data_IF_208822321260
#
_entry.id   IF_208822321260
#
_cell.length_a   1.000
_cell.length_b   1.000
_cell.length_c   1.000
_cell.angle_alpha   90.00
_cell.angle_beta   90.00
_cell.angle_gamma   90.00
#
_symmetry.space_group_name_H-M   'P 1'
#
loop_
_entity.id
_entity.type
_entity.pdbx_description
1 polymer ?
#
# COMPACT_ATOMS: atom_id res chain seq x y z
N UNK A 1 28.68 3.78 29.84
CA UNK A 1 27.36 5.21 30.13
C UNK A 1 26.23 4.48 30.85
N UNK A 2 26.19 4.45 32.37
CA UNK A 2 25.15 4.47 32.73
C UNK A 2 23.73 5.21 33.13
N UNK A 3 22.55 4.92 31.95
CA UNK A 3 21.64 5.38 31.53
C UNK A 3 20.88 5.67 32.53
N UNK A 4 20.74 6.80 32.58
CA UNK A 4 19.80 7.63 34.16
C UNK A 4 18.47 7.10 33.28
N UNK A 5 17.78 6.20 34.28
CA UNK A 5 16.46 5.74 34.26
C UNK A 5 15.46 7.31 33.88
N UNK A 6 14.61 7.43 32.89
CA UNK A 6 13.75 8.34 32.29
C UNK A 6 12.31 8.16 33.60
N UNK A 7 12.32 8.59 34.65
CA UNK A 7 10.96 8.01 35.18
C UNK A 7 9.72 9.43 34.84
N UNK A 8 9.34 8.25 33.80
CA UNK A 8 8.11 9.37 33.09
C UNK A 8 6.37 9.09 34.39
N UNK A 9 6.77 10.10 34.52
CA UNK A 9 5.56 10.46 36.14
C UNK A 9 4.37 10.34 35.54
N UNK A 10 3.58 9.35 36.20
CA UNK A 10 1.99 8.52 36.03
C UNK A 10 1.06 9.20 35.93
N UNK A 11 1.30 10.57 35.76
CA UNK A 11 -0.07 11.24 36.00
C UNK A 11 -1.18 11.91 35.45
N UNK A 12 -0.77 12.09 33.92
CA UNK A 12 -1.88 12.93 33.18
C UNK A 12 -1.73 11.63 31.51
N UNK A 13 -2.95 11.97 30.95
CA UNK A 13 -3.15 11.44 29.89
C UNK A 13 -1.83 11.73 28.75
N UNK A 14 -0.29 11.51 29.00
CA UNK A 14 0.55 12.51 28.46
C UNK A 14 1.16 12.29 27.06
N UNK A 15 0.34 13.07 26.21
CA UNK A 15 0.91 13.19 24.76
C UNK A 15 2.71 13.17 25.19
N UNK A 16 3.19 11.96 24.89
CA UNK A 16 4.16 11.82 25.08
C UNK A 16 5.17 12.82 23.44
N UNK A 17 6.07 13.31 23.86
CA UNK A 17 6.31 14.32 22.86
C UNK A 17 7.59 13.79 22.32
N UNK A 18 8.02 13.41 21.40
CA UNK A 18 9.23 13.24 20.35
C UNK A 18 9.99 13.66 20.89
N UNK A 19 10.08 15.06 21.01
CA UNK A 19 11.06 15.98 22.11
C UNK A 19 11.74 15.54 23.06
N UNK A 20 10.77 14.96 23.77
CA UNK A 20 11.11 14.53 25.12
C UNK A 20 11.93 13.54 25.32
N UNK A 21 11.90 12.45 24.54
CA UNK A 21 12.24 11.35 24.17
C UNK A 21 14.19 11.41 23.77
N UNK A 22 14.33 13.07 22.99
CA UNK A 22 15.94 13.36 22.86
C UNK A 22 16.03 14.00 23.13
N UNK A 23 16.97 14.17 24.56
CA UNK A 23 17.37 14.89 25.18
C UNK A 23 18.01 16.27 24.47
N UNK A 24 18.01 17.09 24.54
CA UNK A 24 18.31 18.39 23.38
C UNK A 24 19.60 18.01 23.89
N UNK A 25 20.72 18.27 22.02
CA UNK A 25 21.62 18.33 21.86
C UNK A 25 22.54 16.81 21.80
N UNK A 26 21.30 15.58 22.09
CA UNK A 26 21.85 14.34 22.03
C UNK A 26 22.99 13.79 21.51
N UNK A 27 22.27 14.49 19.85
CA UNK A 27 23.41 14.44 18.95
C UNK A 27 25.27 14.31 19.15
N UNK A 28 25.08 15.43 19.85
CA UNK A 28 26.81 15.49 20.20
C UNK A 28 27.50 14.70 21.13
N UNK A 29 27.06 14.12 21.24
CA UNK A 29 27.52 12.67 22.41
C UNK A 29 27.43 10.97 21.65
N UNK A 30 26.50 11.40 19.94
CA UNK A 30 26.32 10.16 19.43
C UNK A 30 27.50 9.57 18.70
N UNK A 31 27.22 8.34 18.56
CA UNK A 31 28.23 7.57 17.79
C UNK A 31 27.72 8.09 16.34
N UNK A 32 28.75 8.37 15.47
CA UNK A 32 28.00 8.26 13.88
C UNK A 32 28.65 7.01 13.21
N UNK A 33 27.71 6.53 12.03
CA UNK A 33 27.61 5.81 11.17
C UNK A 33 27.31 6.68 10.08
N UNK A 34 28.24 6.68 8.79
CA UNK A 34 28.38 7.32 7.81
C UNK A 34 27.69 8.72 7.80
N UNK A 35 27.94 9.98 9.16
CA UNK A 35 27.64 10.42 9.33
C UNK A 35 26.14 10.96 10.22
N UNK A 36 25.29 9.77 9.94
CA UNK A 36 24.01 9.56 10.99
C UNK A 36 24.24 9.57 12.32
N UNK A 37 23.90 10.21 13.07
CA UNK A 37 23.44 10.07 14.38
C UNK A 37 22.48 8.81 15.19
N UNK A 38 23.93 7.81 15.92
CA UNK A 38 22.77 6.73 16.19
C UNK A 38 22.45 6.85 17.73
N UNK A 39 21.00 6.61 18.16
CA UNK A 39 20.97 6.77 19.54
C UNK A 39 20.89 5.35 20.06
N UNK A 40 21.83 5.39 21.25
CA UNK A 40 21.57 3.64 22.07
C UNK A 40 20.32 3.15 22.28
N UNK A 41 19.42 3.46 22.51
CA UNK A 41 18.08 3.13 22.44
C UNK A 41 17.68 2.40 20.74
N UNK A 42 18.12 3.32 19.58
CA UNK A 42 18.00 1.93 18.31
C UNK A 42 18.64 1.11 18.25
N UNK A 43 20.00 0.58 19.13
CA UNK A 43 20.56 -0.48 18.81
C UNK A 43 20.64 -1.63 19.63
N UNK A 44 19.03 -1.46 20.89
CA UNK A 44 18.61 -2.53 21.18
C UNK A 44 18.32 -3.50 20.50
N UNK A 45 18.16 -4.56 20.52
CA UNK A 45 17.42 -5.85 20.01
C UNK A 45 15.94 -5.88 21.62
N UNK A 46 14.73 -6.64 20.78
CA UNK A 46 14.06 -6.46 21.68
C UNK A 46 14.38 -6.99 23.68
N UNK A 47 14.99 -8.37 23.44
CA UNK A 47 15.68 -9.25 24.48
C UNK A 47 16.37 -8.13 25.88
N UNK A 48 18.01 -7.57 24.73
CA UNK A 48 18.24 -6.71 25.21
C UNK A 48 17.54 -5.35 25.99
N UNK A 49 16.42 -5.01 25.64
CA UNK A 49 15.78 -3.62 26.08
C UNK A 49 14.88 -4.53 27.03
N UNK A 50 14.21 -5.80 27.01
CA UNK A 50 13.33 -6.08 28.19
C UNK A 50 14.69 -6.46 28.92
N UNK A 51 15.35 -7.16 29.18
CA UNK A 51 16.66 -6.86 30.21
C UNK A 51 17.11 -5.42 30.95
N UNK A 52 17.09 -4.73 30.33
CA UNK A 52 17.42 -3.40 30.67
C UNK A 52 16.50 -2.91 31.92
N UNK A 53 15.33 -3.59 31.82
CA UNK A 53 14.46 -3.10 32.91
C UNK A 53 14.41 -4.16 34.37
N UNK A 54 15.40 -5.12 33.86
CA UNK A 54 16.04 -6.31 35.23
C UNK A 54 16.26 -4.88 36.68
N UNK A 55 14.69 -5.31 37.59
CA UNK A 55 14.89 -4.75 38.52
C UNK A 55 13.55 -4.06 38.66
N UNK A 56 12.72 -3.14 37.86
CA UNK A 56 11.63 -2.61 37.83
C UNK A 56 10.60 -3.81 37.03
N UNK A 57 9.31 -4.04 38.29
CA UNK A 57 8.81 -5.31 37.61
C UNK A 57 7.58 -4.49 36.49
N UNK A 58 7.05 -3.57 36.79
CA UNK A 58 6.25 -2.73 36.13
C UNK A 58 6.56 -2.20 34.87
N UNK A 59 7.60 -2.09 34.95
CA UNK A 59 8.40 -1.44 33.65
C UNK A 59 8.73 -2.66 32.37
N UNK A 60 9.09 -3.78 33.01
CA UNK A 60 9.53 -5.29 32.72
C UNK A 60 7.96 -5.37 32.08
N UNK A 61 6.69 -5.47 32.58
CA UNK A 61 5.32 -5.93 32.56
C UNK A 61 5.16 -5.16 31.04
N UNK A 62 5.21 -3.63 31.01
CA UNK A 62 4.98 -2.35 30.01
C UNK A 62 5.35 -3.14 28.86
N UNK A 63 6.97 -3.36 29.02
CA UNK A 63 7.82 -3.75 27.29
C UNK A 63 7.37 -5.14 27.12
N UNK A 64 6.71 -6.09 28.20
CA UNK A 64 6.49 -7.41 27.78
C UNK A 64 5.42 -7.22 26.75
N UNK A 65 4.28 -6.83 27.65
CA UNK A 65 2.96 -6.72 26.70
C UNK A 65 3.25 -5.84 25.60
N UNK A 66 3.44 -4.82 25.39
CA UNK A 66 4.01 -4.47 23.60
C UNK A 66 4.57 -5.43 22.97
N UNK A 67 5.79 -6.27 23.49
CA UNK A 67 6.77 -6.61 22.42
C UNK A 67 5.40 -7.37 22.13
N UNK A 68 4.36 -8.77 22.91
CA UNK A 68 3.77 -9.73 22.42
C UNK A 68 2.28 -9.19 21.82
N UNK A 69 1.73 -7.67 22.02
CA UNK A 69 0.95 -7.54 20.98
C UNK A 69 1.76 -7.19 19.44
N UNK A 70 3.22 -6.74 19.26
CA UNK A 70 3.13 -6.63 18.14
C UNK A 70 4.08 -7.76 17.73
N UNK A 71 4.65 -8.55 18.21
CA UNK A 71 4.37 -10.08 17.65
C UNK A 71 3.36 -10.90 17.26
N UNK A 72 2.53 -11.03 18.07
CA UNK A 72 0.61 -10.58 17.40
C UNK A 72 0.73 -10.65 16.10
N UNK A 73 0.61 -9.04 15.91
CA UNK A 73 0.67 -8.18 14.91
C UNK A 73 2.07 -8.82 13.18
N UNK A 74 2.51 -9.12 14.09
CA UNK A 74 3.50 -10.02 12.90
C UNK A 74 3.86 -11.18 12.59
N UNK A 75 2.97 -11.92 13.48
CA UNK A 75 2.78 -13.29 12.94
C UNK A 75 1.60 -13.17 12.08
N UNK A 76 0.08 -12.39 12.03
CA UNK A 76 -0.76 -12.49 11.61
C UNK A 76 -0.44 -11.73 9.90
N UNK A 77 0.51 -10.70 10.08
CA UNK A 77 1.07 -10.14 8.69
C UNK A 77 2.03 -11.12 7.98
N UNK A 78 2.69 -11.86 8.63
CA UNK A 78 3.97 -12.60 8.32
C UNK A 78 2.55 -13.73 7.30
N UNK A 79 1.60 -14.36 8.00
CA UNK A 79 0.48 -15.18 7.14
C UNK A 79 0.46 -14.44 6.36
N UNK A 80 -0.18 -13.21 6.05
CA UNK A 80 -0.82 -13.10 5.00
C UNK A 80 0.37 -12.66 3.87
N UNK A 81 1.49 -12.04 4.32
CA UNK A 81 2.06 -11.73 3.27
C UNK A 81 2.36 -13.16 2.38
N UNK A 82 2.44 -14.48 2.94
CA UNK A 82 3.27 -15.35 2.64
C UNK A 82 2.03 -16.32 1.50
N UNK A 83 0.44 -16.02 2.42
CA UNK A 83 -0.38 -16.32 1.50
C UNK A 83 -0.44 -15.64 0.51
N UNK A 84 -0.44 -14.60 -0.10
CA UNK A 84 -0.35 -13.04 -0.90
C UNK A 84 1.13 -13.53 -1.82
N UNK A 85 1.90 -13.85 -1.35
CA UNK A 85 2.85 -14.54 -2.18
C UNK A 85 3.08 -15.60 -2.96
N UNK A 86 2.23 -16.67 -2.14
CA UNK A 86 2.21 -17.82 -3.02
C UNK A 86 1.46 -17.68 -4.13
N UNK A 87 0.19 -16.87 -3.83
CA UNK A 87 -1.15 -16.92 -5.13
C UNK A 87 -0.63 -15.86 -6.10
N UNK A 88 0.09 -14.61 -5.52
CA UNK A 88 0.53 -14.03 -6.42
C UNK A 88 1.67 -14.70 -7.55
N UNK A 89 2.38 -15.53 -7.49
CA UNK A 89 3.36 -16.32 -7.83
C UNK A 89 2.41 -17.72 -8.52
N UNK A 90 1.52 -17.74 -7.78
CA UNK A 90 0.93 -19.33 -8.85
C UNK A 90 0.36 -18.84 -10.16
N UNK A 91 -0.10 -17.37 -9.98
CA UNK A 91 -0.91 -16.60 -11.19
C UNK A 91 0.24 -16.15 -11.87
N UNK A 92 1.35 -15.69 -11.19
CA UNK A 92 2.50 -15.22 -12.66
C UNK A 92 3.32 -16.15 -13.06
N UNK A 93 3.46 -17.64 -12.83
CA UNK A 93 3.67 -18.93 -13.26
C UNK A 93 2.94 -19.31 -14.78
N UNK A 94 1.34 -18.61 -14.46
CA UNK A 94 0.16 -19.04 -15.72
C UNK A 94 0.68 -17.87 -16.41
N UNK A 95 0.75 -16.50 -16.08
CA UNK A 95 0.60 -15.40 -16.68
C UNK A 95 2.24 -14.60 -16.99
N UNK A 96 2.88 -14.90 -17.24
CA UNK A 96 4.38 -14.44 -16.86
C UNK A 96 4.54 -12.80 -17.04
N UNK A 97 3.78 -12.54 -18.45
CA UNK A 97 4.09 -10.76 -18.70
C UNK A 97 2.96 -9.94 -18.38
N UNK A 98 1.91 -10.23 -16.95
CA UNK A 98 1.66 -9.27 -16.14
C UNK A 98 1.55 -8.71 -15.36
N UNK A 99 2.37 -7.36 -15.53
CA UNK A 99 3.56 -6.17 -14.87
C UNK A 99 2.77 -5.95 -13.27
N UNK A 100 1.41 -6.14 -13.03
CA UNK A 100 0.58 -6.27 -11.96
C UNK A 100 0.71 -7.61 -10.78
N UNK A 101 1.20 -8.80 -11.47
CA UNK A 101 1.80 -9.75 -10.91
C UNK A 101 2.89 -9.93 -10.47
N UNK A 102 4.03 -9.32 -10.94
CA UNK A 102 5.06 -8.68 -10.21
C UNK A 102 5.37 -7.93 -9.38
N UNK A 103 4.66 -6.79 -9.53
CA UNK A 103 4.64 -6.26 -8.33
C UNK A 103 3.80 -6.50 -7.41
N UNK A 104 2.28 -7.51 -7.37
CA UNK A 104 1.67 -7.88 -6.10
C UNK A 104 2.69 -8.74 -5.08
N UNK A 105 3.77 -9.58 -5.72
CA UNK A 105 4.87 -10.19 -5.92
C UNK A 105 5.61 -9.91 -4.68
N UNK A 106 6.08 -8.82 -5.55
CA UNK A 106 7.45 -8.17 -4.84
C UNK A 106 7.22 -6.96 -3.79
N UNK A 107 5.96 -6.70 -3.90
CA UNK A 107 5.08 -6.34 -2.67
C UNK A 107 5.09 -7.20 -1.21
N UNK A 108 4.85 -8.57 -1.53
CA UNK A 108 4.39 -9.68 -0.45
C UNK A 108 5.64 -9.85 -0.34
N UNK A 109 6.65 -9.91 -1.02
CA UNK A 109 7.94 -10.79 -0.56
C UNK A 109 8.92 -9.64 0.33
N UNK A 110 8.40 -8.55 0.51
CA UNK A 110 9.04 -7.76 0.81
C UNK A 110 8.14 -7.39 2.41
N UNK A 111 6.85 -7.58 2.03
CA UNK A 111 6.52 -8.07 3.46
C UNK A 111 6.69 -8.76 4.63
N UNK A 112 7.22 -10.03 3.39
CA UNK A 112 7.86 -11.25 3.98
C UNK A 112 8.99 -10.90 4.77
N UNK A 113 10.07 -10.36 3.58
CA UNK A 113 11.52 -9.63 4.70
C UNK A 113 11.31 -8.90 5.61
N UNK A 114 10.35 -8.03 5.61
CA UNK A 114 10.02 -7.18 6.90
C UNK A 114 9.72 -8.23 7.96
N UNK A 115 8.65 -8.87 8.20
CA UNK A 115 7.84 -9.45 8.82
C UNK A 115 8.75 -10.84 9.87
N UNK A 116 9.34 -11.32 8.74
CA UNK A 116 10.29 -12.35 9.43
C UNK A 116 11.55 -12.39 10.54
N UNK A 117 12.30 -11.21 9.80
CA UNK A 117 13.28 -10.59 11.00
C UNK A 117 12.79 -10.29 12.10
N UNK A 118 11.60 -9.50 11.96
CA UNK A 118 10.76 -9.17 12.64
C UNK A 118 10.36 -10.03 14.03
N UNK A 119 9.91 -11.19 13.49
CA UNK A 119 9.49 -12.11 14.55
C UNK A 119 10.95 -12.84 15.22
N UNK A 120 11.95 -12.89 14.72
CA UNK A 120 13.74 -13.16 14.82
C UNK A 120 13.70 -12.17 15.88
N UNK A 121 13.12 -11.00 16.43
CA UNK A 121 13.57 -9.60 16.96
C UNK A 121 13.36 -10.18 18.80
N UNK A 122 12.64 -11.49 18.66
CA UNK A 122 12.39 -11.91 20.25
C UNK A 122 13.75 -12.75 20.62
N UNK A 123 14.56 -12.85 19.83
CA UNK A 123 15.74 -13.85 20.00
C UNK A 123 17.04 -13.05 20.63
N UNK A 124 17.90 -13.25 21.72
CA UNK A 124 18.78 -12.71 21.67
C UNK A 124 19.85 -12.32 20.82
N UNK A 125 19.83 -12.82 20.01
CA UNK A 125 20.70 -12.34 18.49
C UNK A 125 19.56 -11.77 17.18
N UNK A 126 18.58 -11.30 17.30
CA UNK A 126 17.37 -10.65 16.66
C UNK A 126 18.38 -9.28 16.43
N UNK A 127 17.30 -8.71 15.10
CA UNK A 127 18.16 -7.43 14.87
C UNK A 127 17.39 -6.72 15.78
N UNK A 128 18.24 -5.42 15.77
CA UNK A 128 18.14 -4.40 16.51
C UNK A 128 17.16 -3.42 15.92
N UNK A 129 16.28 -2.55 16.79
CA UNK A 129 15.26 -1.53 16.16
C UNK A 129 15.33 -1.01 15.26
N UNK A 130 16.85 -0.07 14.97
CA UNK A 130 17.11 0.53 13.89
C UNK A 130 16.91 -0.11 12.51
N UNK A 131 17.63 -1.68 12.53
CA UNK A 131 17.51 -2.32 11.39
C UNK A 131 16.25 -2.72 10.83
N UNK A 132 15.66 -3.01 11.78
CA UNK A 132 13.97 -3.57 11.73
C UNK A 132 13.09 -2.37 10.86
N UNK A 133 13.85 -0.89 11.37
CA UNK A 133 12.87 -0.04 11.09
C UNK A 133 13.42 0.08 9.66
N UNK A 134 14.75 0.22 9.13
CA UNK A 134 15.69 0.16 8.06
C UNK A 134 14.72 -0.63 7.28
N UNK A 135 14.64 -2.36 7.39
CA UNK A 135 14.22 -2.90 6.66
C UNK A 135 12.32 -2.77 6.35
N UNK A 136 11.48 -2.27 7.24
CA UNK A 136 10.22 -1.67 7.40
C UNK A 136 10.37 -0.33 6.28
N UNK A 137 11.01 0.74 6.24
CA UNK A 137 11.45 1.61 5.46
C UNK A 137 11.33 1.39 3.95
N UNK A 138 12.23 0.39 3.99
CA UNK A 138 12.31 -0.35 2.21
C UNK A 138 11.43 -0.60 1.77
N UNK A 139 10.58 -1.44 2.77
CA UNK A 139 9.17 -2.40 2.34
C UNK A 139 7.88 -1.35 2.08
N UNK A 140 8.06 -0.64 2.65
CA UNK A 140 6.87 0.58 2.60
C UNK A 140 7.14 1.35 1.57
N UNK A 141 8.46 1.42 0.93
CA UNK A 141 8.19 2.32 -0.29
C UNK A 141 8.43 1.18 -1.57
N UNK A 142 8.89 0.15 -1.55
CA UNK A 142 8.55 -0.69 -2.53
C UNK A 142 7.27 -0.92 -2.60
N UNK A 143 6.50 -1.18 -1.77
CA UNK A 143 5.04 -1.34 -1.43
C UNK A 143 4.29 -0.34 -2.52
N UNK A 144 4.62 1.09 -2.08
CA UNK A 144 3.77 2.25 -2.36
C UNK A 144 4.17 2.23 -3.87
N UNK A 145 5.46 1.97 -4.26
CA UNK A 145 6.13 1.93 -5.61
C UNK A 145 5.09 1.28 -6.77
N UNK A 146 4.66 -0.09 -6.16
CA UNK A 146 4.27 -1.32 -6.95
C UNK A 146 2.66 -1.02 -6.89
N UNK A 147 2.10 -0.65 -5.91
CA UNK A 147 0.51 -0.14 -5.71
C UNK A 147 0.57 0.72 -7.16
N UNK A 148 1.63 2.28 -7.01
CA UNK A 148 1.03 3.44 -8.37
C UNK A 148 1.35 2.68 -9.37
N UNK A 149 2.74 1.84 -9.62
CA UNK A 149 2.71 1.37 -10.93
C UNK A 149 1.45 0.29 -11.45
N UNK A 150 0.53 -0.28 -10.22
CA UNK A 150 -0.14 -0.91 -10.66
C UNK A 150 -1.55 -0.10 -11.39
N UNK A 151 -1.73 0.69 -10.37
CA UNK A 151 -2.60 2.03 -10.75
C UNK A 151 -2.60 2.77 -11.85
N UNK A 152 -1.46 3.05 -12.42
CA UNK A 152 -0.81 3.86 -13.59
C UNK A 152 -1.53 2.74 -14.81
N UNK A 153 -0.63 1.63 -14.66
CA UNK A 153 -1.02 0.67 -15.38
C UNK A 153 -2.03 0.82 -16.32
N UNK A 154 -3.26 0.51 -14.97
CA UNK A 154 -4.68 0.58 -15.18
C UNK A 154 -5.16 1.68 -16.07
N UNK A 155 -4.80 3.19 -15.09
CA UNK A 155 -5.48 4.49 -15.75
C UNK A 155 -4.87 3.95 -17.20
N UNK A 156 -3.79 3.91 -17.51
CA UNK A 156 -3.33 4.04 -19.12
C UNK A 156 -3.76 3.19 -19.63
N UNK A 157 -3.81 1.98 -19.46
CA UNK A 157 -5.20 0.87 -20.71
C UNK A 157 -6.37 1.57 -20.55
N UNK A 158 -6.64 2.24 -19.98
CA UNK A 158 -8.60 2.57 -19.69
C UNK A 158 -8.83 4.15 -20.42
N UNK A 159 -7.84 4.94 -20.44
CA UNK A 159 -7.50 6.30 -21.27
C UNK A 159 -6.84 5.67 -22.59
N UNK A 160 -7.26 4.84 -23.20
CA UNK A 160 -6.88 4.66 -24.38
C UNK A 160 -5.41 5.63 -24.88
N UNK A 161 -4.18 4.21 -23.68
CA UNK A 161 -3.05 4.41 -24.11
C UNK A 161 -2.30 5.79 -23.98
N UNK A 162 -2.61 6.62 -23.38
CA UNK A 162 -2.28 7.97 -23.48
C UNK A 162 -1.10 8.35 -22.70
N UNK A 163 0.23 8.78 -23.04
CA UNK A 163 1.70 9.07 -22.90
C UNK A 163 1.58 10.08 -22.41
N UNK A 164 0.48 10.75 -21.84
CA UNK A 164 0.89 12.39 -21.13
C UNK A 164 0.04 11.69 -19.33
N UNK A 165 -0.62 10.66 -19.44
CA UNK A 165 -0.71 10.26 -18.52
C UNK A 165 0.42 9.20 -17.08
N UNK A 166 1.03 8.49 -18.03
CA UNK A 166 2.29 7.53 -18.04
C UNK A 166 2.84 8.75 -17.73
N UNK A 167 3.86 9.42 -18.63
CA UNK A 167 4.39 10.39 -18.38
C UNK A 167 4.59 11.24 -17.20
N UNK A 168 3.23 11.56 -16.59
CA UNK A 168 3.26 12.39 -15.24
C UNK A 168 2.65 11.24 -14.36
N UNK A 169 2.69 10.29 -14.20
CA UNK A 169 2.48 9.31 -13.15
C UNK A 169 3.99 8.69 -13.07
N UNK A 170 4.31 8.56 -13.54
CA UNK A 170 5.64 8.65 -13.40
C UNK A 170 6.85 9.49 -12.81
N UNK A 171 6.89 10.60 -13.07
CA UNK A 171 7.09 11.19 -12.76
C UNK A 171 7.03 12.06 -10.69
N UNK A 172 5.45 11.82 -11.07
CA UNK A 172 4.83 11.37 -9.52
C UNK A 172 5.69 10.15 -8.44
N UNK A 173 5.62 9.29 -9.15
CA UNK A 173 5.70 8.13 -8.44
C UNK A 173 7.99 8.35 -8.42
N UNK A 174 8.75 8.92 -9.01
CA UNK A 174 9.78 9.27 -8.79
C UNK A 174 10.42 9.51 -7.46
N UNK A 175 9.96 10.48 -7.01
CA UNK A 175 10.14 10.77 -5.58
C UNK A 175 10.28 9.79 -4.14
N UNK A 176 9.00 8.67 -4.74
CA UNK A 176 8.70 7.55 -3.32
C UNK A 176 10.06 7.42 -2.43
N UNK A 177 11.07 7.27 -2.96
CA UNK A 177 12.32 6.49 -2.50
C UNK A 177 12.99 7.58 -1.19
N UNK A 178 12.68 8.95 -1.48
CA UNK A 178 12.97 9.67 -0.46
C UNK A 178 12.25 9.69 0.73
N UNK A 179 10.82 8.95 1.18
CA UNK A 179 10.66 8.06 2.65
C UNK A 179 11.68 7.08 2.79
N UNK A 180 12.31 6.44 2.25
CA UNK A 180 13.28 5.57 2.74
C UNK A 180 14.40 6.01 3.15
N UNK A 181 14.60 7.22 2.22
CA UNK A 181 15.86 7.95 2.57
C UNK A 181 16.16 8.83 3.89
N UNK A 182 15.51 9.09 4.65
CA UNK A 182 14.56 9.96 5.42
C UNK A 182 14.15 8.60 6.77
N UNK A 183 13.92 7.87 6.58
CA UNK A 183 14.04 6.50 7.42
C UNK A 183 15.11 6.30 7.87
N UNK A 184 16.26 5.90 6.94
CA UNK A 184 17.39 5.66 7.07
C UNK A 184 18.59 6.69 7.90
N UNK A 185 18.49 8.19 7.68
CA UNK A 185 19.02 9.21 8.58
C UNK A 185 18.11 9.13 9.52
N UNK A 186 16.39 8.97 10.07
CA UNK A 186 16.33 9.17 10.98
C UNK A 186 16.46 8.11 12.36
N UNK A 187 16.99 8.75 13.48
CA UNK A 187 17.06 8.20 14.71
C UNK A 187 16.08 7.14 15.08
N UNK A 188 16.54 6.04 15.58
CA UNK A 188 15.41 5.25 16.35
C UNK A 188 15.84 4.88 17.54
N UNK A 189 14.68 4.63 17.99
CA UNK A 189 14.67 4.42 19.84
C UNK A 189 13.34 3.35 20.23
N UNK A 190 14.38 2.24 20.88
CA UNK A 190 12.82 1.70 22.04
C UNK A 190 12.06 2.33 22.86
N UNK A 191 10.68 2.06 22.93
CA UNK A 191 10.04 3.11 23.72
C UNK A 191 9.68 1.86 24.61
N UNK A 192 9.12 2.33 25.82
CA UNK A 192 8.66 1.19 26.62
C UNK A 192 7.48 1.27 26.32
N UNK A 193 6.64 2.35 25.81
CA UNK A 193 4.89 2.29 25.73
C UNK A 193 4.72 1.82 24.40
N UNK A 194 5.66 1.76 23.20
CA UNK A 194 5.54 1.74 21.78
C UNK A 194 6.72 1.08 20.98
N UNK A 195 7.16 0.17 21.45
CA UNK A 195 8.40 -0.49 21.21
C UNK A 195 9.61 -0.04 20.25
N UNK A 196 9.56 -0.63 19.34
CA UNK A 196 10.52 0.17 18.68
C UNK A 196 9.51 1.47 17.76
N UNK A 197 10.42 2.45 18.10
CA UNK A 197 9.98 3.73 17.21
C UNK A 197 10.71 5.00 16.33
N UNK A 198 10.39 4.76 15.51
CA UNK A 198 10.83 6.00 14.27
C UNK A 198 10.63 7.37 15.08
N UNK A 199 11.94 7.61 15.08
CA UNK A 199 12.03 9.12 15.92
C UNK A 199 12.42 10.44 14.42
N UNK A 200 11.09 10.65 12.99
CA UNK A 200 11.39 10.87 12.25
C UNK A 200 10.99 12.46 12.35
N UNK A 201 11.46 13.86 10.98
CA UNK A 201 11.09 14.91 11.67
C UNK A 201 9.59 15.40 11.36
N UNK A 202 8.85 16.09 12.19
CA UNK A 202 7.45 15.69 11.85
C UNK A 202 6.58 16.33 10.49
N UNK A 203 7.35 16.74 10.00
CA UNK A 203 7.26 17.37 8.11
C UNK A 203 7.18 16.18 7.30
N UNK A 204 7.78 14.78 7.65
CA UNK A 204 7.89 13.25 7.36
C UNK A 204 6.36 13.10 7.01
N UNK A 205 5.32 13.54 7.83
CA UNK A 205 4.08 12.47 7.19
C UNK A 205 3.70 13.44 6.26
N UNK A 206 3.96 14.97 6.45
CA UNK A 206 3.21 15.80 5.35
C UNK A 206 3.95 15.35 3.92
N UNK A 207 5.47 15.49 4.09
CA UNK A 207 5.85 14.98 2.66
C UNK A 207 5.24 14.00 2.68
N UNK A 208 5.33 12.56 3.18
CA UNK A 208 4.72 11.62 2.64
C UNK A 208 3.27 11.83 2.01
N UNK A 209 2.37 12.46 2.53
CA UNK A 209 0.53 12.68 2.31
C UNK A 209 1.08 13.84 1.13
N UNK A 210 2.21 14.60 0.95
CA UNK A 210 2.12 15.59 -0.66
C UNK A 210 2.69 14.90 -1.41
N UNK A 211 3.44 13.54 -1.24
CA UNK A 211 3.85 12.62 -2.36
C UNK A 211 2.48 11.66 -2.85
N UNK A 212 1.94 11.26 -1.67
CA UNK A 212 0.83 10.11 -2.15
C UNK A 212 -0.73 10.70 -2.75
N UNK A 213 -0.96 11.92 -2.08
CA UNK A 213 -1.92 12.72 -2.17
C UNK A 213 -2.28 13.30 -3.72
N UNK A 214 -1.26 13.49 -4.53
CA UNK A 214 -1.51 13.93 -6.36
C UNK A 214 -1.81 12.42 -6.80
N UNK A 215 -0.96 11.47 -6.40
CA UNK A 215 -1.11 10.24 -7.28
C UNK A 215 -2.65 9.68 -6.67
N UNK A 216 -3.00 9.80 -6.04
CA UNK A 216 -4.41 9.29 -5.11
C UNK A 216 -5.56 9.81 -6.14
N UNK A 217 -5.40 11.43 -6.26
CA UNK A 217 -6.54 12.12 -6.43
C UNK A 217 -6.22 11.79 -8.23
N UNK A 218 -5.11 12.35 -8.60
CA UNK A 218 -5.35 11.71 -10.48
C UNK A 218 -5.98 10.94 -10.59
N UNK A 219 -5.50 9.46 -9.98
CA UNK A 219 -6.20 8.10 -9.79
C UNK A 219 -7.70 7.92 -9.72
N UNK A 220 -7.92 8.73 -9.02
CA UNK A 220 -9.42 8.52 -8.40
C UNK A 220 -10.17 9.47 -9.05
N UNK A 221 -9.48 10.45 -9.91
CA UNK A 221 -10.41 11.80 -11.18
C UNK A 221 -10.25 10.52 -12.15
N UNK A 222 -9.54 10.08 -12.88
CA UNK A 222 -9.04 9.16 -14.02
C UNK A 222 -10.21 8.11 -13.96
N UNK A 223 -10.29 7.69 -12.99
CA UNK A 223 -11.16 6.32 -12.92
C UNK A 223 -12.97 6.58 -12.57
N UNK A 224 -12.91 7.73 -11.87
CA UNK A 224 -14.17 8.46 -11.82
C UNK A 224 -15.03 9.00 -12.78
N UNK A 225 -14.15 9.46 -14.30
CA UNK A 225 -14.48 9.75 -15.50
C UNK A 225 -14.94 8.99 -16.26
N UNK A 226 -13.75 7.83 -16.11
CA UNK A 226 -14.29 6.18 -16.75
C UNK A 226 -15.41 5.64 -16.45
N UNK A 227 -15.67 5.61 -15.10
CA UNK A 227 -16.89 4.91 -14.49
C UNK A 227 -18.44 5.73 -14.93
N UNK A 228 -18.32 7.43 -14.71
CA UNK A 228 -19.08 8.04 -15.88
C UNK A 228 -19.23 7.90 -17.28
N UNK A 229 -18.66 7.56 -17.97
CA UNK A 229 -18.80 7.39 -19.34
C UNK A 229 -19.17 5.86 -19.36
N UNK A 230 -18.82 4.91 -19.29
CA UNK A 230 -19.01 3.63 -18.74
C UNK A 230 -20.60 3.48 -18.38
N UNK A 231 -21.28 4.03 -17.10
CA UNK A 231 -22.71 4.42 -16.64
C UNK A 231 -23.36 5.21 -18.29
N UNK A 232 -22.74 6.15 -18.46
CA UNK A 232 -24.18 6.13 -20.12
C UNK A 232 -24.01 5.28 -21.11
N UNK A 233 -22.88 4.97 -21.56
CA UNK A 233 -22.74 4.04 -22.56
C UNK A 233 -23.51 2.65 -22.40
N UNK A 234 -23.30 1.86 -21.26
CA UNK A 234 -23.81 0.46 -21.20
C UNK A 234 -25.38 0.36 -20.14
N UNK A 235 -25.83 1.33 -19.60
CA UNK A 235 -26.64 1.37 -18.92
C UNK A 235 -26.67 0.52 -17.63
N UNK A 236 -27.17 0.44 -16.65
CA UNK A 236 -27.25 0.40 -14.95
C UNK A 236 -27.40 -1.32 -15.23
N UNK A 237 -27.65 -2.45 -16.09
CA UNK A 237 -27.62 -3.79 -15.76
C UNK A 237 -25.60 -4.24 -16.10
N UNK A 238 -25.58 -3.58 -16.81
CA UNK A 238 -24.49 -4.12 -17.32
C UNK A 238 -23.21 -3.74 -16.54
N UNK A 239 -23.44 -2.56 -16.28
CA UNK A 239 -22.46 -1.36 -14.83
C UNK A 239 -22.52 -2.13 -14.13
N UNK A 240 -23.36 -2.88 -13.64
CA UNK A 240 -23.50 -3.14 -12.40
C UNK A 240 -22.74 -4.40 -12.01
N UNK A 241 -21.87 -5.19 -13.46
CA UNK A 241 -21.23 -6.26 -13.18
C UNK A 241 -20.08 -6.26 -13.77
N UNK A 242 -19.75 -4.75 -14.44
CA UNK A 242 -18.33 -4.01 -14.77
C UNK A 242 -17.93 -3.64 -13.38
N UNK A 243 -18.61 -2.38 -12.68
CA UNK A 243 -18.25 -2.17 -11.29
C UNK A 243 -18.15 -3.26 -10.22
N UNK A 244 -18.22 -4.08 -10.52
CA UNK A 244 -18.11 -5.04 -9.30
C UNK A 244 -17.02 -5.91 -9.16
N UNK A 245 -16.17 -6.05 -10.56
CA UNK A 245 -14.99 -6.92 -10.53
C UNK A 245 -13.77 -6.26 -10.82
N UNK A 246 -13.57 -4.67 -10.81
CA UNK A 246 -12.45 -4.45 -10.74
C UNK A 246 -12.10 -2.73 -10.02
N UNK A 247 -13.46 -1.63 -10.42
CA UNK A 247 -13.06 -0.54 -10.23
C UNK A 247 -13.84 -0.21 -8.71
N UNK A 248 -14.48 -1.10 -7.92
CA UNK A 248 -14.49 -1.04 -6.72
C UNK A 248 -13.51 -1.17 -5.88
N UNK A 249 -12.70 -2.30 -6.22
CA UNK A 249 -11.48 -2.58 -5.40
C UNK A 249 -10.47 -1.25 -5.83
N UNK A 250 -10.04 -0.97 -6.97
CA UNK A 250 -9.38 0.16 -7.10
C UNK A 250 -9.90 1.31 -6.66
N UNK A 251 -10.93 1.64 -6.04
CA UNK A 251 -11.26 3.02 -5.22
C UNK A 251 -11.27 2.81 -3.54
N UNK A 252 -11.42 1.33 -3.63
CA UNK A 252 -11.18 0.81 -1.87
C UNK A 252 -10.08 1.15 -1.70
N UNK A 253 -8.77 0.52 -2.83
CA UNK A 253 -7.45 1.09 -2.67
C UNK A 253 -7.08 2.22 -2.13
N UNK A 254 -7.43 2.94 -2.88
CA UNK A 254 -7.37 4.86 -2.78
C UNK A 254 -7.44 5.46 -1.78
N UNK A 255 -9.29 4.63 -0.94
CA UNK A 255 -9.93 5.11 0.06
C UNK A 255 -9.05 4.52 0.79
N UNK A 256 -8.70 3.52 1.17
CA UNK A 256 -7.74 3.13 2.47
C UNK A 256 -6.58 3.28 2.33
N UNK A 257 -6.01 3.72 1.37
CA UNK A 257 -4.51 4.70 1.87
C UNK A 257 -4.59 5.94 2.15
N UNK A 258 -5.78 6.59 1.65
CA UNK A 258 -6.14 8.23 2.05
C UNK A 258 -6.86 8.09 3.45
N UNK A 259 -7.47 7.23 3.78
CA UNK A 259 -7.85 7.24 5.31
C UNK A 259 -6.57 6.85 6.44
N UNK A 260 -5.25 6.04 5.84
CA UNK A 260 -4.37 5.42 7.17
C UNK A 260 -3.59 6.79 6.94
N UNK A 261 -3.46 7.63 5.89
CA UNK A 261 -2.34 8.91 5.56
C UNK A 261 -3.00 9.20 6.88
N UNK A 262 -4.31 10.01 6.49
CA UNK A 262 -4.68 11.31 7.22
C UNK A 262 -4.83 10.71 8.94
N UNK A 263 -4.29 9.24 9.15
CA UNK A 263 -4.48 9.05 10.31
C UNK A 263 -2.86 8.92 10.88
N UNK A 264 -2.00 8.92 10.44
CA UNK A 264 -0.64 9.46 10.17
C UNK A 264 -0.31 10.59 10.54
N UNK A 265 -0.82 11.60 9.35
CA UNK A 265 -0.61 12.78 9.69
C UNK A 265 -0.95 13.71 10.65
N UNK A 266 -2.23 13.41 11.09
CA UNK A 266 -3.12 13.50 12.57
C UNK A 266 -2.93 13.31 13.94
N UNK A 267 -1.93 12.14 13.96
CA UNK A 267 -1.33 11.37 14.47
C UNK A 267 -2.49 10.70 15.43
N UNK A 268 -3.58 10.34 15.05
CA UNK A 268 -4.37 9.89 15.15
C UNK A 268 -4.39 8.40 16.63
N UNK A 269 -3.45 7.82 16.68
CA UNK A 269 -2.87 7.38 17.96
C UNK A 269 -1.92 7.38 18.53
N UNK A 270 -1.32 8.86 18.58
CA UNK A 270 -0.01 9.12 18.86
C UNK A 270 0.97 8.65 18.40
N UNK A 271 2.47 7.95 18.94
CA UNK A 271 3.17 6.98 18.94
C UNK A 271 2.94 5.73 18.18
N UNK A 272 2.18 5.10 17.88
CA UNK A 272 1.41 3.86 17.34
C UNK A 272 0.79 4.43 15.70
N UNK A 273 0.86 5.57 15.73
CA UNK A 273 0.71 6.10 14.11
C UNK A 273 1.54 5.62 13.15
N UNK A 274 2.63 5.28 13.76
CA UNK A 274 3.11 4.43 12.48
C UNK A 274 2.63 2.92 11.76
N UNK A 275 2.21 2.81 13.02
CA UNK A 275 1.59 1.30 12.89
C UNK A 275 0.46 1.20 11.73
N UNK A 276 -0.10 2.83 11.07
CA UNK A 276 -0.84 2.56 9.79
C UNK A 276 -0.15 2.89 8.77
N UNK A 277 1.11 2.79 8.68
CA UNK A 277 2.04 2.92 7.66
C UNK A 277 2.02 1.21 7.22
N UNK A 278 2.12 0.37 8.17
CA UNK A 278 2.30 -1.58 8.11
C UNK A 278 1.18 -1.24 7.70
N UNK A 279 -0.14 -1.30 8.45
CA UNK A 279 -1.63 -1.43 8.33
C UNK A 279 -2.18 -0.94 7.05
N UNK A 280 -1.30 0.30 6.27
CA UNK A 280 -1.89 0.66 4.86
C UNK A 280 -0.92 -0.55 3.80
N UNK A 281 0.23 -1.05 4.24
CA UNK A 281 1.06 -1.60 3.34
C UNK A 281 0.26 -3.25 3.49
N UNK A 282 -0.39 -3.76 4.77
CA UNK A 282 -1.16 -5.22 4.88
C UNK A 282 -2.90 -4.92 4.05
N UNK A 283 -3.18 -3.84 4.11
CA UNK A 283 -4.91 -3.96 3.43
C UNK A 283 -4.35 -3.92 1.80
N UNK A 284 -3.36 -2.59 1.40
CA UNK A 284 -3.67 -2.93 0.26
C UNK A 284 -2.66 -4.35 -0.57
N UNK A 285 -1.83 -4.96 0.13
CA UNK A 285 -1.21 -6.29 -0.57
C UNK A 285 -2.80 -6.75 -0.40
N UNK A 286 -3.53 -7.14 0.13
CA UNK A 286 -4.74 -8.34 0.22
C UNK A 286 -5.27 -7.73 -0.63
N UNK A 287 -5.38 -6.04 -0.55
CA UNK A 287 -6.68 -5.37 -1.84
C UNK A 287 -6.12 -6.00 -3.38
N UNK A 288 -4.62 -6.14 -3.35
CA UNK A 288 -4.42 -5.82 -4.79
C UNK A 288 -4.08 -7.62 -5.07
N UNK A 289 -4.02 -8.66 -4.22
CA UNK A 289 -4.52 -10.10 -4.35
C UNK A 289 -5.61 -10.03 -4.77
N UNK A 290 -6.49 -9.54 -4.22
CA UNK A 290 -7.67 -9.77 -4.70
C UNK A 290 -8.02 -9.51 -6.13
N UNK A 291 -7.74 -8.20 -6.17
CA UNK A 291 -7.65 -7.47 -7.65
C UNK A 291 -7.08 -8.38 -8.79
N UNK A 292 -6.33 -8.71 -8.41
CA UNK A 292 -5.76 -9.79 -9.34
C UNK A 292 -6.17 -11.36 -9.72
N UNK A 293 -6.68 -11.64 -8.56
CA UNK A 293 -7.40 -13.39 -8.87
C UNK A 293 -8.33 -12.55 -9.20
N UNK A 294 -9.56 -11.84 -9.29
CA UNK A 294 -10.56 -11.77 -10.47
C UNK A 294 -10.15 -11.34 -11.75
N UNK A 295 -8.93 -10.65 -11.73
CA UNK A 295 -8.47 -10.39 -13.13
C UNK A 295 -8.48 -11.65 -13.95
N UNK A 296 -7.78 -13.05 -13.24
CA UNK A 296 -7.09 -13.91 -13.34
C UNK A 296 -8.48 -15.09 -13.88
N UNK A 297 -9.42 -15.29 -13.27
CA UNK A 297 -10.80 -15.76 -13.73
C UNK A 297 -11.36 -15.15 -14.27
N UNK A 298 -11.63 -14.08 -14.67
CA UNK A 298 -12.75 -13.13 -15.97
C UNK A 298 -11.67 -13.57 -17.20
N UNK A 299 -10.12 -14.24 -17.44
CA UNK A 299 -9.54 -14.31 -18.24
C UNK A 299 -9.70 -16.02 -18.72
N UNK A 300 -10.18 -16.64 -17.45
CA UNK A 300 -9.44 -18.16 -17.47
C UNK A 300 -11.17 -19.32 -17.95
N UNK A 301 -12.22 -18.10 -18.46
CA UNK A 301 -13.43 -18.53 -18.68
C UNK A 301 -13.46 -18.63 -20.49
N UNK A 302 -13.18 -19.86 -21.35
CA UNK A 302 -13.40 -20.25 -22.20
C UNK A 302 -14.10 -19.08 -23.06
N UNK A 303 -13.48 -18.42 -23.61
CA UNK A 303 -14.63 -17.74 -24.95
C UNK A 303 -14.40 -19.09 -26.03
N UNK A 304 -15.69 -19.89 -25.22
CA UNK A 304 -16.54 -20.45 -26.58
C UNK A 304 -17.57 -19.56 -27.00
N UNK A 305 -17.09 -18.90 -28.58
CA UNK A 305 -17.47 -18.46 -28.76
C UNK A 305 -19.17 -18.13 -29.29
N UNK A 306 -20.25 -17.66 -28.39
CA UNK A 306 -21.47 -18.13 -28.46
C UNK A 306 -21.84 -16.71 -29.37
N UNK A 307 -21.34 -16.57 -30.52
CA UNK A 307 -21.28 -15.84 -32.03
C UNK A 307 -22.27 -16.49 -32.33
N UNK A 308 -22.12 -18.29 -31.96
CA UNK A 308 -23.08 -18.78 -33.06
C UNK A 308 -24.88 -18.49 -33.11
N UNK A 309 -25.05 -18.19 -31.90
CA UNK A 309 -26.77 -18.29 -31.49
C UNK A 309 -26.44 -16.69 -31.57
N UNK A 310 -26.09 -15.46 -31.93
CA UNK A 310 -26.59 -13.92 -32.41
C UNK A 310 -26.39 -14.03 -33.58
N UNK A 311 -25.55 -14.60 -34.47
CA UNK A 311 -25.41 -15.06 -35.55
C UNK A 311 -27.00 -15.07 -36.54
N UNK A 312 -27.54 -16.42 -35.87
CA UNK A 312 -28.83 -16.93 -35.81
C UNK A 312 -29.89 -16.08 -35.65
N UNK A 313 -29.62 -15.43 -34.63
CA UNK A 313 -30.85 -13.73 -34.34
C UNK A 313 -30.91 -12.86 -35.88
N UNK A 314 -29.48 -12.57 -36.36
CA UNK A 314 -29.74 -11.40 -37.23
C UNK A 314 -29.88 -12.05 -38.36
N UNK A 315 -29.80 -13.51 -38.23
CA UNK A 315 -30.23 -14.10 -39.90
C UNK A 315 -31.80 -14.17 -40.20
N UNK A 316 -32.60 -13.88 -38.75
CA UNK A 316 -33.83 -13.73 -38.91
C UNK A 316 -34.43 -12.33 -38.86
N UNK A 317 -33.34 -11.57 -38.56
CA UNK A 317 -33.76 -9.72 -39.11
C UNK A 317 -33.91 -9.68 -40.18
N UNK A 318 -32.61 -10.30 -41.37
CA UNK A 318 -32.96 -9.88 -42.45
C UNK A 318 -33.76 -10.63 -43.32
N UNK A 319 -35.04 -11.02 -43.34
CA UNK A 319 -36.19 -11.16 -43.77
C UNK A 319 -37.08 -10.38 -44.04
N UNK A 320 -37.44 -9.55 -42.93
CA UNK A 320 -38.28 -8.56 -42.98
C UNK A 320 -37.77 -7.91 -44.52
N UNK A 321 -38.08 -8.17 -45.58
CA UNK A 321 -37.51 -7.47 -46.79
C UNK A 321 -38.86 -5.84 -46.78
N UNK A 322 -38.90 -4.69 -46.29
CA UNK A 322 -39.60 -3.71 -46.81
C UNK A 322 -40.51 -3.83 -48.21
N UNK A 323 -41.59 -4.22 -47.99
CA UNK A 323 -42.96 -4.18 -49.22
C UNK A 323 -42.76 -2.88 -49.59
N UNK A 324 -41.53 -2.07 -49.99
CA UNK A 324 -41.67 -0.59 -50.58
C UNK A 324 -41.65 -0.71 -52.17
N UNK A 325 -42.93 -1.14 -52.50
CA UNK A 325 -42.96 -1.42 -54.10
C UNK A 325 -43.92 0.05 -54.18
N UNK A 326 -44.03 0.60 -55.46
CA UNK A 326 -44.61 1.76 -55.79
C UNK A 326 -44.88 3.16 -55.35
N UNK A 327 -44.10 3.95 -55.56
CA UNK A 327 -44.60 5.09 -56.12
C UNK A 327 -43.29 6.26 -56.66
N UNK A 328 -43.62 6.47 -58.05
CA UNK A 328 -42.64 7.54 -58.27
C UNK A 328 -42.01 7.37 -59.56
N UNK A 329 -42.65 6.93 -60.61
CA UNK A 329 -42.21 7.71 -62.38
C UNK A 329 -42.13 9.17 -61.80
N UNK A 330 -41.14 9.43 -63.25
CA UNK A 330 -41.18 10.95 -63.41
C UNK A 330 -40.07 11.99 -63.10
N UNK A 331 -39.46 12.42 -63.00
CA UNK A 331 -38.92 13.02 -64.65
C UNK A 331 -37.32 13.72 -64.76
N UNK A 332 -36.89 13.82 -66.01
CA UNK A 332 -36.43 15.11 -66.73
C UNK A 332 -35.63 15.75 -66.32
N UNK A 333 -34.19 15.30 -66.37
CA UNK A 333 -33.53 16.15 -67.98
C UNK A 333 -33.20 17.39 -67.45
N UNK A 334 -32.20 18.08 -67.32
CA UNK A 334 -31.77 18.76 -68.16
C UNK A 334 -29.81 19.42 -67.93
N UNK A 335 -29.40 19.26 -69.15
CA UNK A 335 -27.76 19.66 -69.14
C UNK A 335 -27.05 20.43 -68.42
#
# INVERSE_FOLDING_TARGET
MRLHPICLSRGSSGRIDRSQLLKEGWEKNATYLWGIPLHPMGELNAMQFLMEAQGDKEEMRLRRNNMIVETILNVVATYIFAHNALVSLRILRRQKYVLAGWCCLLQAVAGLVYTLPSLYADFPDGPCCRQALWIAGFGISVSTICVGITLLQKAYLVHDKNKWLLTAGTILLFPQPIITYYTWTSPAAMVPSAGCLLLYPPELPWIKLALDAPINIIFSVAFIIVVYRQYHLFGSAAWARLVRDGIQTMCIIVLSNLVCMLCVVFEAAGPFSQLFFVFDWLITSVLLRHHLSTLCSASSVPHRPTTAHMLQGFSKIATAAPEYSKFAAGGAVYV
#
